data_IF_603535275677
#
_entry.id   IF_603535275677
#
_cell.length_a   1.000
_cell.length_b   1.000
_cell.length_c   1.000
_cell.angle_alpha   90.00
_cell.angle_beta   90.00
_cell.angle_gamma   90.00
#
_symmetry.space_group_name_H-M   'P 1'
#
loop_
_entity.id
_entity.type
_entity.pdbx_description
1 polymer ?
#
# COMPACT_ATOMS: atom_id res chain seq x y z
N UNK A 1 -7.15 -34.44 56.71
CA UNK A 1 -6.82 -33.96 57.51
C UNK A 1 -7.51 -32.27 57.51
N UNK A 2 -8.07 -32.59 59.06
CA UNK A 2 -8.36 -31.83 59.63
C UNK A 2 -9.85 -30.92 58.93
N UNK A 3 -10.99 -30.98 59.02
CA UNK A 3 -11.96 -30.98 60.14
C UNK A 3 -11.55 -29.96 61.01
N UNK A 4 -12.32 -28.56 61.20
CA UNK A 4 -12.51 -28.55 62.61
C UNK A 4 -13.25 -26.67 62.28
N UNK A 5 -14.34 -26.47 63.04
CA UNK A 5 -15.63 -26.69 63.60
C UNK A 5 -16.52 -25.29 64.08
N UNK A 6 -17.50 -25.02 64.61
CA UNK A 6 -18.66 -24.64 65.43
C UNK A 6 -18.79 -23.68 65.01
N UNK A 7 -20.31 -22.58 64.76
CA UNK A 7 -21.62 -23.34 65.40
C UNK A 7 -21.75 -22.11 66.92
N UNK A 8 -23.17 -21.49 66.84
CA UNK A 8 -23.94 -21.29 67.61
C UNK A 8 -24.40 -19.70 67.35
N UNK A 9 -25.07 -18.70 67.91
CA UNK A 9 -26.39 -19.38 68.44
C UNK A 9 -26.84 -18.22 68.43
N UNK A 10 -28.74 -19.18 69.00
CA UNK A 10 -29.90 -17.80 68.65
C UNK A 10 -29.96 -16.99 69.58
N UNK A 11 -31.15 -16.32 69.62
CA UNK A 11 -32.46 -15.81 70.57
C UNK A 11 -32.43 -14.05 69.87
N UNK A 12 -33.34 -13.24 69.66
CA UNK A 12 -34.62 -13.36 70.21
C UNK A 12 -35.00 -11.91 71.24
N UNK A 13 -36.33 -11.59 71.22
CA UNK A 13 -36.74 -10.22 72.08
C UNK A 13 -37.14 -9.06 70.58
N UNK A 14 -38.64 -9.04 71.38
CA UNK A 14 -39.17 -7.81 70.72
C UNK A 14 -39.06 -7.11 72.07
N UNK A 15 -38.91 -5.31 71.50
CA UNK A 15 -39.48 -4.30 72.22
C UNK A 15 -40.00 -3.84 71.60
N UNK A 16 -41.80 -3.25 72.21
CA UNK A 16 -42.41 -1.99 71.38
C UNK A 16 -42.13 -0.62 72.62
N UNK A 17 -42.19 0.05 72.21
CA UNK A 17 -43.23 1.30 72.47
C UNK A 17 -42.85 2.97 71.90
N UNK A 18 -43.49 3.17 71.49
CA UNK A 18 -44.46 5.19 71.08
C UNK A 18 -43.26 5.62 71.06
N UNK A 19 -43.99 6.94 69.71
CA UNK A 19 -43.64 8.45 69.42
C UNK A 19 -42.67 9.20 69.73
N UNK A 20 -41.71 9.73 69.27
CA UNK A 20 -41.72 11.07 69.03
C UNK A 20 -41.60 12.03 67.61
N UNK A 21 -42.53 13.00 67.32
CA UNK A 21 -42.62 13.75 65.87
C UNK A 21 -41.58 14.92 65.81
N UNK A 22 -40.66 14.43 65.12
CA UNK A 22 -40.14 15.65 64.49
C UNK A 22 -39.74 15.70 62.68
N UNK A 23 -40.50 16.66 62.20
CA UNK A 23 -40.05 16.98 60.71
C UNK A 23 -38.83 17.09 60.04
N UNK A 24 -37.82 16.35 59.68
CA UNK A 24 -37.21 16.60 58.88
C UNK A 24 -36.97 16.41 57.30
N UNK A 25 -37.22 17.38 56.64
CA UNK A 25 -37.18 17.37 54.88
C UNK A 25 -35.49 16.63 54.73
N UNK A 26 -35.95 15.49 54.63
CA UNK A 26 -34.70 14.47 53.99
C UNK A 26 -34.55 14.73 52.90
N UNK A 27 -33.94 15.24 51.98
CA UNK A 27 -33.66 15.03 50.65
C UNK A 27 -32.47 13.98 50.81
N UNK A 28 -33.89 12.99 50.51
CA UNK A 28 -32.69 11.33 50.31
C UNK A 28 -32.24 11.82 48.84
N UNK A 29 -30.69 11.98 49.41
CA UNK A 29 -30.05 11.20 48.27
C UNK A 29 -30.29 9.71 47.57
N UNK A 30 -30.78 9.74 46.94
CA UNK A 30 -31.03 8.39 46.32
C UNK A 30 -29.60 8.24 46.05
N UNK A 31 -29.37 7.26 47.01
CA UNK A 31 -28.30 6.08 46.58
C UNK A 31 -28.28 5.39 45.12
N UNK A 32 -27.36 6.04 44.21
CA UNK A 32 -27.66 5.25 43.14
C UNK A 32 -27.43 3.94 43.11
N UNK A 33 -27.99 2.85 42.66
CA UNK A 33 -28.43 1.43 43.24
C UNK A 33 -27.84 1.00 41.52
N UNK A 34 -26.95 -0.13 41.33
CA UNK A 34 -26.80 -0.92 40.14
C UNK A 34 -27.61 -1.61 39.21
N UNK A 35 -28.01 -1.01 38.15
CA UNK A 35 -28.97 -1.86 37.30
C UNK A 35 -28.52 -3.36 37.43
N UNK A 36 -29.13 -4.22 37.98
CA UNK A 36 -28.80 -5.36 37.63
C UNK A 36 -29.11 -5.98 35.99
N UNK A 37 -29.76 -6.12 35.31
CA UNK A 37 -30.03 -5.78 34.18
C UNK A 37 -28.99 -5.33 33.18
N UNK A 38 -28.47 -4.07 33.14
CA UNK A 38 -27.47 -3.56 33.05
C UNK A 38 -26.14 -4.32 32.66
N UNK A 39 -26.06 -4.87 34.17
CA UNK A 39 -24.85 -5.10 34.52
C UNK A 39 -24.76 -6.81 33.88
N UNK A 40 -25.80 -7.51 34.22
CA UNK A 40 -25.44 -9.17 33.74
C UNK A 40 -25.41 -8.80 31.37
N UNK A 41 -26.43 -7.63 30.77
CA UNK A 41 -26.04 -7.50 29.74
C UNK A 41 -24.70 -6.67 29.65
N UNK A 42 -23.71 -6.33 30.53
CA UNK A 42 -22.58 -6.36 29.92
C UNK A 42 -21.61 -7.09 29.81
N UNK A 43 -22.09 -7.73 31.34
CA UNK A 43 -21.43 -9.45 31.68
C UNK A 43 -21.52 -10.22 30.05
N UNK A 44 -22.59 -10.51 29.32
CA UNK A 44 -22.72 -10.77 28.03
C UNK A 44 -21.99 -10.37 26.96
N UNK A 45 -21.79 -8.93 27.05
CA UNK A 45 -21.49 -8.35 26.16
C UNK A 45 -19.70 -8.69 26.39
N UNK A 46 -19.05 -8.52 27.60
CA UNK A 46 -17.61 -8.65 27.76
C UNK A 46 -17.24 -10.22 27.71
N UNK A 47 -18.37 -11.28 27.09
CA UNK A 47 -17.81 -12.67 27.27
C UNK A 47 -18.14 -13.13 26.08
N UNK A 48 -19.03 -11.84 25.02
CA UNK A 48 -18.84 -12.35 23.55
C UNK A 48 -17.91 -12.19 22.82
N UNK A 49 -17.54 -12.62 21.94
CA UNK A 49 -16.48 -12.66 21.21
C UNK A 49 -16.51 -11.26 19.72
N UNK A 50 -15.58 -10.56 19.82
CA UNK A 50 -15.72 -9.61 18.56
C UNK A 50 -16.48 -10.16 17.33
N UNK A 51 -17.07 -9.97 16.77
CA UNK A 51 -17.40 -9.88 15.37
C UNK A 51 -17.00 -9.09 13.89
N UNK A 52 -16.92 -7.98 14.40
CA UNK A 52 -16.69 -6.85 12.93
C UNK A 52 -15.07 -7.31 12.90
N UNK A 53 -14.40 -7.19 13.35
CA UNK A 53 -12.86 -7.14 13.71
C UNK A 53 -12.82 -8.29 14.57
N UNK A 54 -11.99 -9.61 13.49
CA UNK A 54 -11.71 -10.61 14.10
C UNK A 54 -11.07 -10.32 14.72
N UNK A 55 -10.84 -11.95 15.86
CA UNK A 55 -9.71 -11.86 16.60
C UNK A 55 -8.12 -12.26 15.60
N UNK A 56 -8.34 -12.90 15.00
CA UNK A 56 -7.07 -12.79 14.32
C UNK A 56 -6.27 -11.46 13.50
N UNK A 57 -7.42 -10.62 13.62
CA UNK A 57 -7.01 -8.78 13.02
C UNK A 57 -5.40 -8.70 13.49
N UNK A 58 -5.31 -8.61 15.17
CA UNK A 58 -4.23 -8.26 15.15
C UNK A 58 -3.27 -9.57 14.78
N UNK A 59 -2.96 -10.36 14.63
CA UNK A 59 -2.13 -11.98 14.52
C UNK A 59 -1.08 -11.29 12.95
N UNK A 60 -0.24 -12.12 12.60
CA UNK A 60 0.96 -12.15 11.31
C UNK A 60 -0.02 -12.98 10.26
N UNK A 61 -0.89 -13.87 11.06
CA UNK A 61 -1.89 -14.63 10.23
C UNK A 61 -3.07 -13.80 9.20
N UNK A 62 -3.20 -12.73 9.56
CA UNK A 62 -4.16 -11.96 8.97
C UNK A 62 -3.45 -10.95 7.96
N UNK A 63 -4.06 -11.08 6.88
CA UNK A 63 -3.32 -10.40 5.70
C UNK A 63 -4.47 -9.75 4.82
N UNK A 64 -5.76 -10.06 4.65
CA UNK A 64 -6.71 -9.74 4.01
C UNK A 64 -7.47 -8.45 5.00
N UNK A 65 -7.98 -7.15 4.66
CA UNK A 65 -8.16 -6.51 5.60
C UNK A 65 -9.29 -5.76 4.40
N UNK A 66 -10.34 -5.39 5.61
CA UNK A 66 -11.48 -4.58 5.00
C UNK A 66 -10.68 -2.98 5.15
N UNK A 67 -10.37 -1.92 4.13
CA UNK A 67 -10.07 -0.66 4.09
C UNK A 67 -10.66 0.04 5.01
N UNK A 68 -9.78 0.74 6.02
CA UNK A 68 -9.71 1.49 6.92
C UNK A 68 -10.97 2.73 6.56
N UNK A 69 -11.98 3.07 7.25
CA UNK A 69 -13.05 4.13 6.80
C UNK A 69 -12.21 5.50 6.21
N UNK A 70 -11.59 5.88 6.67
CA UNK A 70 -10.12 7.06 6.44
C UNK A 70 -10.07 7.11 5.22
N UNK A 71 -8.81 5.78 4.95
CA UNK A 71 -8.86 6.19 3.44
C UNK A 71 -9.74 5.81 2.68
N UNK A 72 -11.25 5.11 2.77
CA UNK A 72 -12.28 4.71 2.37
C UNK A 72 -12.76 6.02 1.64
N UNK A 73 -12.93 7.25 3.11
CA UNK A 73 -13.71 8.41 2.89
C UNK A 73 -12.76 9.20 1.51
N UNK A 74 -11.32 9.06 1.65
CA UNK A 74 -10.75 10.00 0.75
C UNK A 74 -10.63 9.28 -0.68
N UNK A 75 -10.60 7.80 -0.96
CA UNK A 75 -10.47 7.37 -2.22
C UNK A 75 -11.31 6.06 -2.75
N UNK A 76 -12.83 6.26 -2.09
CA UNK A 76 -13.49 4.54 -1.91
C UNK A 76 -13.70 4.10 -3.24
N UNK A 77 -14.09 4.29 -4.05
CA UNK A 77 -14.30 4.29 -5.74
C UNK A 77 -12.83 2.79 -5.95
N UNK A 78 -11.81 3.29 -5.18
CA UNK A 78 -10.43 2.90 -5.86
C UNK A 78 -10.14 1.39 -5.00
N UNK A 79 -11.23 0.87 -3.80
CA UNK A 79 -10.73 -0.19 -3.48
C UNK A 79 -12.16 -1.21 -3.68
N UNK A 80 -13.20 -0.26 -4.51
CA UNK A 80 -14.11 -1.56 -4.66
C UNK A 80 -14.13 -2.43 -5.90
N UNK A 81 -14.17 -3.81 -5.92
CA UNK A 81 -13.91 -4.16 -7.32
C UNK A 81 -14.86 -3.77 -8.34
N UNK A 82 -14.67 -3.55 -9.93
CA UNK A 82 -15.81 -3.37 -10.47
C UNK A 82 -16.32 -4.29 -11.61
N UNK A 83 -15.56 -5.76 -11.87
CA UNK A 83 -16.07 -6.38 -12.76
C UNK A 83 -16.49 -7.99 -12.35
N UNK A 84 -14.87 -7.97 -11.23
CA UNK A 84 -15.02 -9.76 -10.58
C UNK A 84 -15.02 -9.41 -9.01
N UNK A 85 -15.56 -10.50 -7.99
CA UNK A 85 -15.07 -10.58 -6.66
C UNK A 85 -14.40 -11.93 -6.83
N UNK A 86 -13.48 -11.85 -5.38
CA UNK A 86 -12.49 -12.67 -5.06
C UNK A 86 -12.55 -12.85 -3.31
N UNK A 87 -12.26 -14.13 -3.26
CA UNK A 87 -12.77 -14.14 -1.82
C UNK A 87 -14.26 -13.59 -1.27
N UNK A 88 -14.14 -13.44 -0.14
CA UNK A 88 -15.63 -13.23 0.53
C UNK A 88 -16.24 -12.43 0.87
N UNK A 89 -15.77 -10.68 0.84
CA UNK A 89 -15.86 -9.60 1.09
C UNK A 89 -17.06 -8.78 0.11
N UNK A 90 -16.83 -9.14 -1.35
CA UNK A 90 -17.54 -8.99 -2.24
C UNK A 90 -18.30 -10.03 -3.37
N UNK A 91 -18.56 -10.90 -2.34
CA UNK A 91 -18.75 -12.25 -3.09
C UNK A 91 -20.58 -12.22 -2.59
N UNK A 92 -21.30 -12.78 -4.09
CA UNK A 92 -22.34 -11.81 -4.47
C UNK A 92 -22.72 -10.68 -4.69
N UNK A 93 -22.32 -9.69 -5.15
CA UNK A 93 -22.85 -8.60 -5.39
C UNK A 93 -23.42 -8.30 -6.92
N UNK A 94 -24.24 -7.78 -7.28
CA UNK A 94 -25.27 -7.86 -8.44
C UNK A 94 -24.45 -7.09 -9.27
N UNK A 95 -23.25 -6.22 -9.33
CA UNK A 95 -22.56 -5.59 -9.97
C UNK A 95 -21.22 -6.57 -10.54
N UNK A 96 -21.02 -7.17 -9.72
CA UNK A 96 -19.86 -8.58 -9.92
C UNK A 96 -20.08 -9.75 -11.21
N UNK A 97 -21.50 -10.03 -10.99
CA UNK A 97 -22.23 -11.32 -11.39
C UNK A 97 -21.87 -11.53 -12.43
N UNK A 98 -21.09 -10.62 -13.62
CA UNK A 98 -20.83 -11.22 -14.60
C UNK A 98 -20.04 -11.95 -15.03
N UNK A 99 -18.50 -11.72 -13.76
CA UNK A 99 -17.27 -12.78 -14.40
C UNK A 99 -17.65 -14.15 -13.21
N UNK A 100 -18.47 -14.04 -12.21
CA UNK A 100 -18.65 -14.89 -11.50
C UNK A 100 -19.65 -15.75 -12.15
N UNK A 101 -20.30 -15.93 -13.39
CA UNK A 101 -20.59 -17.04 -14.13
C UNK A 101 -19.42 -17.40 -15.24
N UNK A 102 -18.72 -16.93 -15.13
CA UNK A 102 -17.35 -17.17 -16.22
C UNK A 102 -16.65 -18.08 -15.77
N UNK A 103 -16.58 -17.76 -14.01
CA UNK A 103 -15.64 -18.72 -12.97
C UNK A 103 -15.73 -20.29 -13.51
N UNK A 104 -17.61 -20.25 -13.25
CA UNK A 104 -17.75 -21.76 -13.38
C UNK A 104 -17.28 -22.40 -14.57
N UNK A 105 -17.07 -21.75 -15.94
CA UNK A 105 -16.67 -22.14 -16.97
C UNK A 105 -15.25 -22.46 -17.29
N UNK A 106 -14.06 -21.60 -16.58
CA UNK A 106 -13.19 -21.61 -16.09
C UNK A 106 -12.72 -22.97 -14.91
N UNK A 107 -13.38 -23.14 -14.44
CA UNK A 107 -13.55 -24.39 -13.46
C UNK A 107 -13.65 -25.49 -13.93
N UNK A 108 -14.77 -25.58 -15.22
CA UNK A 108 -15.40 -26.88 -15.91
C UNK A 108 -13.85 -27.12 -16.96
N UNK A 109 -13.66 -25.93 -17.46
CA UNK A 109 -12.36 -26.34 -18.65
C UNK A 109 -11.33 -26.83 -18.12
N UNK A 110 -10.49 -26.06 -16.39
CA UNK A 110 -9.85 -26.94 -16.24
C UNK A 110 -9.67 -28.24 -15.77
N UNK A 111 -10.96 -29.10 -14.98
CA UNK A 111 -11.13 -30.11 -14.42
C UNK A 111 -11.73 -31.11 -15.80
N UNK A 112 -11.70 -30.65 -16.87
CA UNK A 112 -11.65 -31.28 -18.07
C UNK A 112 -10.07 -32.23 -18.19
N UNK A 113 -9.00 -31.38 -17.85
CA UNK A 113 -7.37 -31.61 -17.94
C UNK A 113 -7.02 -32.07 -16.85
N UNK A 114 -7.35 -32.49 -15.80
CA UNK A 114 -7.10 -33.03 -14.69
C UNK A 114 -7.83 -34.38 -14.39
N UNK A 115 -9.18 -34.41 -15.23
CA UNK A 115 -9.89 -35.47 -14.74
C UNK A 115 -9.28 -36.78 -15.64
N UNK A 116 -8.51 -36.40 -16.70
CA UNK A 116 -8.57 -37.34 -17.83
C UNK A 116 -6.64 -37.71 -16.32
N UNK A 117 -6.23 -37.08 -15.68
CA UNK A 117 -5.17 -37.26 -14.98
C UNK A 117 -6.08 -38.32 -13.38
N UNK A 118 -7.19 -38.46 -13.18
CA UNK A 118 -7.66 -39.43 -12.34
C UNK A 118 -8.12 -37.98 -10.78
N UNK A 119 -7.40 -36.19 -10.88
CA UNK A 119 -8.18 -35.08 -10.59
C UNK A 119 -9.80 -34.66 -10.40
N UNK A 120 -10.06 -34.89 -9.58
CA UNK A 120 -12.01 -34.35 -9.70
C UNK A 120 -12.04 -33.00 -8.62
N UNK A 121 -13.27 -32.49 -8.91
CA UNK A 121 -13.96 -31.63 -8.06
C UNK A 121 -13.61 -31.81 -6.98
N UNK A 122 -13.97 -33.10 -6.31
CA UNK A 122 -13.73 -33.56 -4.50
C UNK A 122 -12.16 -33.41 -4.23
N UNK A 123 -11.41 -33.55 -5.35
CA UNK A 123 -10.25 -33.62 -4.72
C UNK A 123 -9.70 -31.83 -4.41
N UNK A 124 -10.18 -31.54 -5.29
CA UNK A 124 -9.69 -29.72 -4.66
C UNK A 124 -10.42 -29.46 -3.50
N UNK A 125 -11.88 -29.72 -3.45
CA UNK A 125 -12.57 -29.98 -1.95
C UNK A 125 -11.42 -30.41 -0.66
N UNK A 126 -11.51 -31.76 -0.75
CA UNK A 126 -10.37 -32.01 0.26
C UNK A 126 -9.39 -31.54 0.39
N UNK A 127 -8.67 -31.09 -0.57
CA UNK A 127 -7.79 -30.42 -0.09
C UNK A 127 -7.64 -29.29 0.17
N UNK A 128 -8.58 -28.82 0.30
CA UNK A 128 -8.68 -26.74 0.54
C UNK A 128 -9.68 -27.14 2.22
N UNK A 129 -9.99 -28.17 2.25
CA UNK A 129 -10.71 -28.46 3.42
C UNK A 129 -10.23 -28.19 5.14
N UNK A 130 -9.09 -28.57 4.82
CA UNK A 130 -8.02 -29.29 6.10
C UNK A 130 -7.39 -27.41 6.70
N UNK A 131 -7.47 -26.95 5.62
CA UNK A 131 -6.82 -25.07 5.52
C UNK A 131 -8.17 -24.23 5.84
N UNK A 132 -9.70 -24.26 5.57
CA UNK A 132 -10.38 -23.54 5.93
C UNK A 132 -10.28 -22.92 6.96
N UNK A 133 -9.95 -23.24 8.35
CA UNK A 133 -9.62 -22.55 9.51
C UNK A 133 -8.26 -21.16 9.45
N UNK A 134 -7.66 -22.01 8.74
CA UNK A 134 -6.16 -20.83 8.56
C UNK A 134 -6.24 -19.82 7.58
N UNK A 135 -7.21 -20.09 6.68
CA UNK A 135 -7.86 -19.54 5.50
C UNK A 135 -8.54 -18.16 5.99
N UNK A 136 -9.65 -18.55 6.96
CA UNK A 136 -10.44 -17.47 7.94
C UNK A 136 -9.36 -16.63 8.45
N UNK A 137 -8.34 -17.06 9.01
CA UNK A 137 -7.82 -16.15 9.93
C UNK A 137 -6.94 -15.33 9.04
N UNK A 138 -6.83 -15.43 7.66
CA UNK A 138 -6.59 -13.89 7.11
C UNK A 138 -6.90 -13.00 6.92
N UNK A 139 -8.67 -13.23 7.09
CA UNK A 139 -9.22 -12.07 6.86
C UNK A 139 -9.60 -11.28 8.02
N UNK A 140 -9.38 -10.02 8.17
CA UNK A 140 -9.71 -8.86 9.49
C UNK A 140 -11.37 -8.99 10.13
N UNK A 141 -12.16 -9.46 8.95
CA UNK A 141 -13.32 -9.88 9.32
C UNK A 141 -14.08 -11.02 9.97
N UNK A 142 -14.77 -11.17 10.35
CA UNK A 142 -15.68 -12.72 10.62
C UNK A 142 -16.27 -12.86 9.31
N UNK A 143 -15.99 -13.98 8.70
CA UNK A 143 -16.58 -14.66 7.31
C UNK A 143 -17.77 -15.43 8.25
N UNK A 144 -19.13 -14.83 7.08
CA UNK A 144 -20.37 -15.34 7.57
C UNK A 144 -20.84 -16.38 6.88
N UNK A 145 -20.20 -16.99 5.70
CA UNK A 145 -20.04 -18.09 4.86
C UNK A 145 -20.43 -19.65 6.18
N UNK A 146 -20.90 -20.68 5.72
CA UNK A 146 -20.56 -22.23 6.29
C UNK A 146 -19.40 -22.47 5.71
N UNK A 147 -18.79 -23.50 6.31
CA UNK A 147 -17.38 -24.21 6.09
C UNK A 147 -17.70 -24.69 4.22
N UNK A 148 -18.98 -25.23 3.91
CA UNK A 148 -18.70 -25.37 2.48
C UNK A 148 -18.76 -24.27 1.30
N UNK A 149 -19.80 -23.32 1.94
CA UNK A 149 -20.06 -22.26 0.98
C UNK A 149 -18.38 -21.64 0.87
N UNK A 150 -17.53 -21.54 1.95
CA UNK A 150 -16.43 -20.70 1.64
C UNK A 150 -15.24 -21.85 1.18
N UNK A 151 -15.46 -23.13 1.20
CA UNK A 151 -14.22 -23.85 0.53
C UNK A 151 -15.00 -23.19 -0.94
N UNK A 152 -16.11 -23.69 -1.22
CA UNK A 152 -16.07 -23.85 -2.59
C UNK A 152 -15.53 -22.64 -3.16
N UNK A 153 -16.52 -21.37 -2.42
CA UNK A 153 -15.73 -20.20 -2.88
C UNK A 153 -13.98 -20.21 -3.10
N UNK A 154 -13.06 -20.41 -2.12
CA UNK A 154 -11.97 -20.77 -2.51
C UNK A 154 -11.51 -21.48 -3.12
N UNK A 155 -12.29 -22.80 -3.78
CA UNK A 155 -11.65 -23.55 -4.62
C UNK A 155 -12.20 -22.69 -5.80
N UNK A 156 -12.91 -22.33 -6.48
CA UNK A 156 -13.53 -21.61 -7.59
C UNK A 156 -12.95 -20.52 -7.84
N UNK A 157 -12.64 -19.57 -6.98
CA UNK A 157 -12.10 -18.52 -7.21
C UNK A 157 -10.15 -18.74 -7.63
N UNK A 158 -9.33 -19.59 -6.80
CA UNK A 158 -8.24 -19.95 -6.54
C UNK A 158 -8.31 -20.43 -8.25
N UNK A 159 -9.20 -21.72 -8.78
CA UNK A 159 -9.24 -22.37 -10.12
C UNK A 159 -9.24 -21.12 -10.93
N UNK A 160 -10.27 -19.93 -10.84
CA UNK A 160 -10.22 -19.01 -11.60
C UNK A 160 -9.25 -18.57 -12.08
N UNK A 161 -8.90 -17.58 -10.67
CA UNK A 161 -6.97 -17.03 -11.09
C UNK A 161 -5.87 -17.90 -11.96
N UNK A 162 -5.94 -19.06 -11.57
CA UNK A 162 -4.91 -20.24 -12.24
C UNK A 162 -4.85 -20.53 -13.94
N UNK A 163 -6.07 -20.35 -13.84
CA UNK A 163 -7.10 -20.62 -15.58
C UNK A 163 -6.03 -19.35 -16.23
N UNK A 164 -6.94 -18.15 -15.94
CA UNK A 164 -6.79 -17.11 -15.95
C UNK A 164 -5.20 -16.50 -16.50
N UNK A 165 -4.23 -17.30 -15.38
CA UNK A 165 -3.15 -17.05 -15.27
C UNK A 165 -2.48 -17.69 -16.80
N UNK A 166 -2.85 -19.01 -16.94
CA UNK A 166 -2.30 -20.41 -17.65
C UNK A 166 -2.68 -19.73 -18.71
N UNK A 167 -4.21 -19.07 -19.20
CA UNK A 167 -4.59 -18.66 -20.47
C UNK A 167 -3.56 -16.92 -21.21
N UNK A 168 -3.59 -16.81 -20.08
CA UNK A 168 -2.92 -14.95 -20.91
C UNK A 168 -1.79 -15.57 -21.00
N UNK A 169 -0.54 -16.60 -20.18
CA UNK A 169 0.44 -16.87 -20.56
C UNK A 169 0.96 -17.97 -21.43
N UNK A 170 -0.63 -18.18 -22.49
CA UNK A 170 -0.41 -18.96 -23.54
C UNK A 170 0.33 -20.49 -22.85
N UNK A 171 -0.36 -21.14 -21.59
CA UNK A 171 0.68 -22.51 -21.83
C UNK A 171 -1.09 -23.50 -21.47
N UNK A 172 -2.53 -23.02 -21.75
CA UNK A 172 -3.04 -23.67 -22.23
C UNK A 172 -3.88 -23.02 -23.12
N UNK A 173 -4.86 -23.58 -24.00
CA UNK A 173 -5.88 -23.16 -25.11
C UNK A 173 -6.40 -21.82 -24.42
N UNK A 174 -6.18 -21.08 -24.77
CA UNK A 174 -7.57 -19.97 -25.39
C UNK A 174 -8.61 -19.83 -26.39
N UNK A 175 -10.16 -19.70 -26.12
CA UNK A 175 -11.32 -19.39 -27.36
C UNK A 175 -10.70 -18.56 -27.95
N UNK A 176 -10.16 -17.93 -28.90
CA UNK A 176 -10.01 -16.54 -29.20
C UNK A 176 -11.05 -15.54 -29.21
N UNK A 177 -11.85 -16.36 -28.85
CA UNK A 177 -13.76 -15.26 -29.29
C UNK A 177 -14.25 -15.56 -27.56
N UNK A 178 -13.44 -15.77 -26.80
CA UNK A 178 -13.91 -15.50 -25.41
C UNK A 178 -13.51 -14.78 -25.04
N UNK A 179 -14.59 -13.65 -24.44
CA UNK A 179 -15.19 -12.12 -23.64
C UNK A 179 -14.10 -11.57 -22.78
N UNK A 180 -13.45 -12.92 -22.59
CA UNK A 180 -12.36 -12.30 -20.59
C UNK A 180 -10.97 -12.28 -21.23
N UNK A 181 -10.49 -12.74 -22.67
CA UNK A 181 -9.63 -12.38 -23.51
C UNK A 181 -9.30 -11.72 -24.78
N UNK A 182 -10.79 -11.82 -25.59
CA UNK A 182 -10.39 -10.23 -26.77
C UNK A 182 -11.05 -8.97 -26.45
N UNK A 183 -11.67 -8.97 -25.14
CA UNK A 183 -12.43 -7.63 -24.52
C UNK A 183 -11.06 -7.10 -23.92
N UNK A 184 -10.56 -6.08 -24.56
CA UNK A 184 -9.33 -5.46 -23.77
C UNK A 184 -9.94 -4.83 -22.62
N UNK A 185 -11.40 -4.10 -22.58
CA UNK A 185 -11.61 -3.42 -21.45
C UNK A 185 -11.79 -4.30 -20.06
N UNK A 186 -12.47 -5.97 -20.61
CA UNK A 186 -12.06 -6.89 -19.58
C UNK A 186 -11.28 -6.79 -18.77
N UNK A 187 -10.23 -6.93 -19.39
CA UNK A 187 -8.91 -6.81 -18.81
C UNK A 187 -8.24 -6.45 -18.55
N UNK A 188 -8.11 -5.16 -18.86
CA UNK A 188 -7.90 -3.87 -17.57
C UNK A 188 -8.73 -3.35 -16.17
N UNK A 189 -10.02 -4.59 -16.33
CA UNK A 189 -10.26 -4.12 -15.09
C UNK A 189 -9.89 -5.85 -14.48
N UNK A 190 -9.47 -6.52 -14.95
CA UNK A 190 -8.91 -8.17 -14.39
C UNK A 190 -8.24 -7.62 -13.26
N UNK A 191 -6.91 -6.81 -14.14
CA UNK A 191 -6.03 -6.64 -13.73
C UNK A 191 -5.65 -6.18 -12.53
N UNK A 192 -6.33 -5.24 -12.68
CA UNK A 192 -7.01 -3.79 -11.32
C UNK A 192 -7.57 -4.58 -10.03
N UNK A 193 -8.61 -5.09 -10.04
CA UNK A 193 -9.37 -6.13 -9.69
C UNK A 193 -9.07 -6.99 -8.38
N UNK A 194 -7.74 -8.04 -9.45
CA UNK A 194 -7.03 -8.89 -8.93
C UNK A 194 -6.04 -8.45 -7.80
N UNK A 195 -5.92 -7.16 -8.08
CA UNK A 195 -4.88 -6.47 -6.91
C UNK A 195 -5.59 -5.47 -5.64
N UNK A 196 -6.81 -5.47 -5.55
CA UNK A 196 -7.39 -4.59 -4.25
C UNK A 196 -7.56 -5.43 -3.26
N UNK A 197 -7.03 -4.78 -2.15
CA UNK A 197 -6.94 -5.02 -0.62
C UNK A 197 -8.14 -6.04 -0.29
N UNK A 198 -9.41 -5.59 -0.48
CA UNK A 198 -10.86 -6.21 -0.14
C UNK A 198 -11.14 -7.84 -1.05
N UNK A 199 -10.25 -7.99 -2.45
CA UNK A 199 -10.75 -8.75 -3.28
C UNK A 199 -9.43 -9.57 -3.56
N UNK A 200 -9.60 -10.39 -2.34
CA UNK A 200 -7.95 -11.05 -2.33
C UNK A 200 -8.74 -12.92 -1.79
N UNK A 201 -7.71 -13.87 -2.12
CA UNK A 201 -8.06 -15.14 -0.97
C UNK A 201 -6.76 -15.31 -0.77
N UNK A 202 -6.08 -16.19 -0.07
CA UNK A 202 -4.90 -16.11 0.74
C UNK A 202 -4.00 -17.28 -0.37
N UNK A 203 -2.71 -16.43 -0.90
CA UNK A 203 -2.00 -17.02 -1.81
C UNK A 203 -1.02 -18.54 -1.56
N UNK A 204 -1.41 -18.71 -0.26
CA UNK A 204 -1.26 -20.78 -0.28
C UNK A 204 -2.16 -21.37 -0.65
N UNK A 205 -3.57 -21.01 -0.71
CA UNK A 205 -4.28 -21.68 -1.65
C UNK A 205 -4.18 -21.36 -2.33
N UNK A 206 -3.94 -20.56 -3.49
CA UNK A 206 -3.37 -20.74 -5.10
C UNK A 206 -2.38 -21.56 -4.71
N UNK A 207 -1.31 -21.57 -3.99
CA UNK A 207 -0.19 -22.68 -4.52
C UNK A 207 -0.22 -24.24 -4.04
N UNK A 208 -1.53 -24.20 -3.39
CA UNK A 208 -1.95 -25.47 -3.14
C UNK A 208 -2.60 -26.54 -4.40
N UNK A 209 -3.90 -25.28 -4.68
CA UNK A 209 -4.31 -25.73 -6.03
C UNK A 209 -3.60 -25.28 -7.41
N UNK A 210 -2.68 -24.94 -7.53
CA UNK A 210 -1.99 -24.80 -8.40
C UNK A 210 -0.72 -25.68 -8.90
N UNK A 211 -0.76 -27.02 -7.73
CA UNK A 211 0.33 -27.78 -7.11
C UNK A 211 -0.86 -29.39 -7.93
N UNK A 212 -1.96 -29.11 -6.98
CA UNK A 212 -2.73 -30.17 -7.66
C UNK A 212 -3.31 -29.84 -9.29
N UNK A 213 -3.26 -28.88 -9.62
CA UNK A 213 -3.94 -28.77 -10.84
C UNK A 213 -2.41 -28.54 -11.98
N UNK A 214 -1.40 -29.29 -11.45
CA UNK A 214 -0.26 -28.80 -12.34
C UNK A 214 -0.33 -30.00 -13.67
N UNK A 215 0.48 -29.17 -14.66
CA UNK A 215 0.30 -30.41 -16.04
C UNK A 215 1.04 -31.02 -16.41
N UNK A 216 1.56 -31.55 -15.48
CA UNK A 216 3.15 -32.58 -15.76
C UNK A 216 3.32 -33.69 -14.83
N UNK A 217 2.81 -34.64 -15.33
CA UNK A 217 3.22 -36.20 -14.16
C UNK A 217 4.49 -36.07 -14.03
N UNK A 218 5.80 -36.35 -15.04
CA UNK A 218 6.76 -37.06 -15.02
C UNK A 218 8.53 -36.38 -15.14
N UNK A 219 8.12 -35.20 -15.72
CA UNK A 219 9.03 -34.16 -15.49
C UNK A 219 9.30 -33.63 -14.23
N UNK A 220 10.40 -33.13 -14.00
CA UNK A 220 10.64 -31.98 -12.72
C UNK A 220 11.19 -30.96 -13.21
N UNK A 221 9.44 -29.59 -13.31
CA UNK A 221 10.47 -28.26 -13.74
C UNK A 221 10.21 -27.82 -14.17
N UNK A 222 9.64 -27.86 -15.53
CA UNK A 222 9.68 -27.77 -17.19
C UNK A 222 8.59 -26.55 -16.94
N UNK A 223 7.16 -26.55 -16.55
CA UNK A 223 6.87 -25.54 -16.44
C UNK A 223 6.98 -24.34 -15.17
N UNK A 224 6.44 -23.28 -15.75
CA UNK A 224 6.32 -21.49 -15.21
C UNK A 224 6.13 -21.66 -13.71
N UNK A 225 6.90 -21.79 -12.57
CA UNK A 225 6.02 -20.96 -11.33
C UNK A 225 4.64 -20.53 -11.21
N UNK A 226 3.98 -20.54 -10.17
CA UNK A 226 3.10 -20.00 -9.88
C UNK A 226 3.22 -18.49 -9.36
N UNK A 227 5.12 -18.57 -9.42
CA UNK A 227 5.38 -16.69 -9.05
C UNK A 227 5.71 -16.48 -10.31
N UNK A 228 5.98 -16.99 -11.04
CA UNK A 228 6.69 -16.11 -12.88
C UNK A 228 5.42 -16.09 -13.38
N UNK A 229 4.14 -17.25 -13.57
CA UNK A 229 2.76 -16.79 -13.91
C UNK A 229 2.52 -15.63 -13.52
N UNK A 230 2.34 -15.20 -12.07
CA UNK A 230 1.81 -13.75 -11.17
C UNK A 230 2.28 -13.01 -12.05
N UNK A 231 3.32 -13.12 -12.22
CA UNK A 231 4.67 -11.91 -12.52
C UNK A 231 4.45 -11.59 -14.03
N UNK A 232 4.24 -12.82 -14.74
CA UNK A 232 3.92 -12.64 -16.27
C UNK A 232 2.71 -11.68 -16.09
N UNK A 233 1.32 -12.05 -15.55
CA UNK A 233 0.08 -11.73 -16.02
C UNK A 233 0.02 -10.17 -15.72
N UNK A 234 0.71 -9.67 -14.59
CA UNK A 234 0.68 -8.14 -14.41
C UNK A 234 2.05 -7.59 -15.34
N UNK A 235 2.43 -8.04 -15.69
CA UNK A 235 4.03 -7.51 -16.20
C UNK A 235 3.24 -6.69 -17.63
N UNK A 236 1.83 -7.58 -18.33
CA UNK A 236 1.51 -6.95 -19.59
C UNK A 236 0.87 -5.32 -19.68
N UNK A 237 0.57 -5.13 -17.99
CA UNK A 237 0.46 -3.43 -17.45
C UNK A 237 1.66 -2.61 -16.86
N UNK A 238 2.52 -3.74 -16.52
CA UNK A 238 3.87 -2.94 -15.75
C UNK A 238 5.03 -3.03 -16.84
N UNK A 239 5.16 -4.00 -17.88
CA UNK A 239 6.43 -3.57 -18.80
C UNK A 239 7.92 -4.03 -17.99
N UNK A 240 8.02 -4.73 -17.32
CA UNK A 240 9.10 -4.72 -16.46
C UNK A 240 9.98 -6.16 -17.35
N UNK A 241 11.61 -5.30 -17.71
CA UNK A 241 12.28 -6.27 -17.92
C UNK A 241 12.62 -7.74 -17.97
N UNK A 242 12.86 -8.73 -18.69
CA UNK A 242 13.11 -10.31 -18.26
C UNK A 242 13.81 -10.25 -17.37
N UNK A 243 15.05 -9.71 -17.35
CA UNK A 243 16.13 -10.13 -16.04
C UNK A 243 15.44 -9.67 -14.86
N UNK A 244 14.82 -8.75 -14.55
CA UNK A 244 13.67 -8.22 -13.06
C UNK A 244 12.93 -9.50 -12.79
N UNK A 245 12.17 -10.04 -13.82
CA UNK A 245 10.93 -10.88 -13.74
C UNK A 245 11.73 -12.14 -13.20
N UNK A 246 12.79 -12.91 -13.66
CA UNK A 246 13.77 -14.24 -13.83
C UNK A 246 14.21 -14.28 -12.26
N UNK A 247 14.51 -12.50 -12.13
CA UNK A 247 15.15 -12.72 -10.48
C UNK A 247 14.28 -12.83 -9.67
N UNK A 248 12.88 -12.23 -9.62
CA UNK A 248 11.95 -12.41 -8.72
C UNK A 248 10.89 -13.65 -8.84
N UNK A 249 11.35 -14.35 -10.20
CA UNK A 249 10.56 -15.55 -10.20
C UNK A 249 11.66 -17.14 -9.56
N UNK A 250 13.00 -16.85 -9.42
CA UNK A 250 13.73 -17.84 -8.82
C UNK A 250 13.92 -17.40 -7.37
N UNK A 251 13.42 -16.48 -7.11
CA UNK A 251 13.05 -15.98 -5.26
C UNK A 251 12.40 -16.62 -4.49
N UNK A 252 11.97 -17.43 -3.36
CA UNK A 252 10.99 -17.84 -2.71
C UNK A 252 10.03 -16.77 -2.25
N UNK A 253 9.33 -15.46 -3.22
CA UNK A 253 8.56 -14.38 -2.72
C UNK A 253 7.75 -15.12 -2.24
N UNK A 254 7.54 -15.29 -0.45
CA UNK A 254 6.14 -16.13 -0.02
C UNK A 254 5.51 -14.53 0.20
N UNK A 255 4.46 -14.46 -0.77
CA UNK A 255 3.54 -13.21 -0.82
C UNK A 255 2.58 -13.86 0.33
N UNK A 256 1.57 -13.13 0.45
CA UNK A 256 0.71 -13.89 1.50
C UNK A 256 -0.64 -13.88 1.04
N UNK A 257 -0.90 -12.79 0.06
CA UNK A 257 -2.03 -13.44 -1.18
C UNK A 257 -1.37 -11.76 -2.35
N UNK A 258 -2.50 -12.15 -3.63
CA UNK A 258 -1.51 -11.71 -4.84
C UNK A 258 -0.63 -9.80 -4.88
N UNK A 259 -1.94 -9.01 -4.14
CA UNK A 259 -1.21 -7.81 -3.95
C UNK A 259 -0.19 -7.79 -3.28
N UNK A 260 -0.02 -8.30 -2.22
CA UNK A 260 1.47 -8.25 -1.25
C UNK A 260 2.12 -8.99 -2.22
N UNK A 261 2.28 -10.09 -2.96
CA UNK A 261 2.86 -10.62 -3.90
C UNK A 261 3.51 -9.55 -4.92
N UNK A 262 3.04 -9.14 -5.63
CA UNK A 262 3.60 -8.09 -6.72
C UNK A 262 3.78 -6.49 -5.55
N UNK A 263 3.27 -6.44 -4.76
CA UNK A 263 4.09 -5.21 -3.62
C UNK A 263 5.61 -5.72 -3.36
N UNK A 264 5.52 -6.83 -2.89
CA UNK A 264 7.05 -8.16 -2.49
C UNK A 264 8.36 -7.51 -3.83
N UNK A 265 7.85 -8.27 -4.84
CA UNK A 265 8.36 -8.41 -6.12
C UNK A 265 9.40 -6.69 -6.52
N UNK A 266 9.12 -5.20 -6.01
CA UNK A 266 9.37 -3.85 -6.32
C UNK A 266 10.05 -3.90 -5.12
N UNK A 267 10.11 -4.53 -4.20
CA UNK A 267 11.21 -3.68 -2.74
C UNK A 267 12.27 -4.43 -3.30
N UNK A 268 13.70 -3.40 -3.24
CA UNK A 268 15.04 -3.85 -3.45
C UNK A 268 15.52 -4.40 -2.10
N UNK A 269 16.39 -5.58 -2.09
CA UNK A 269 17.03 -6.24 -1.56
C UNK A 269 17.83 -5.58 -0.33
N UNK A 270 18.80 -4.68 -1.07
CA UNK A 270 19.76 -3.66 0.12
C UNK A 270 19.06 -2.35 0.46
N UNK A 271 17.97 -2.44 0.50
CA UNK A 271 17.07 -1.04 0.99
C UNK A 271 16.66 -1.95 2.36
N UNK A 272 17.23 -2.30 3.12
CA UNK A 272 16.70 -2.44 4.56
C UNK A 272 15.96 -1.14 4.99
N UNK A 273 15.18 -1.16 6.01
CA UNK A 273 15.07 -0.19 6.49
C UNK A 273 16.00 0.04 8.07
N UNK A 274 16.26 1.47 8.66
CA UNK A 274 17.40 1.30 9.49
C UNK A 274 16.99 0.52 10.71
N UNK A 275 18.30 0.91 11.46
CA UNK A 275 17.85 0.50 12.59
C UNK A 275 17.16 1.75 13.65
N UNK A 276 16.40 1.17 14.45
CA UNK A 276 15.56 2.68 15.77
C UNK A 276 17.18 3.56 15.95
N UNK A 277 16.55 4.50 15.85
CA UNK A 277 18.02 5.54 16.15
C UNK A 277 18.96 5.60 15.70
N UNK A 278 19.12 5.65 14.59
CA UNK A 278 20.66 5.59 13.60
C UNK A 278 20.42 6.79 13.09
N UNK A 279 19.51 7.70 12.95
CA UNK A 279 19.73 8.97 12.73
C UNK A 279 19.13 10.18 13.95
N UNK A 280 19.13 11.34 13.76
CA UNK A 280 18.80 12.50 14.50
C UNK A 280 17.38 12.45 13.91
N UNK A 281 16.72 13.07 14.69
CA UNK A 281 15.17 13.18 14.35
C UNK A 281 14.76 13.91 13.10
N UNK A 282 14.42 13.08 12.30
CA UNK A 282 14.31 13.47 11.29
C UNK A 282 12.97 14.47 10.50
N UNK A 283 12.78 15.21 9.81
CA UNK A 283 12.17 15.90 8.89
C UNK A 283 12.01 15.56 7.61
N UNK A 284 10.52 15.93 6.84
CA UNK A 284 9.85 15.81 6.40
C UNK A 284 10.40 16.66 4.78
N UNK A 285 10.83 16.66 4.04
CA UNK A 285 11.32 17.76 2.94
C UNK A 285 10.06 18.79 2.09
N UNK A 286 10.99 19.58 1.95
CA UNK A 286 10.00 20.64 0.50
C UNK A 286 9.77 20.07 -0.22
N UNK A 287 8.63 21.11 -0.52
CA UNK A 287 8.50 20.54 -2.31
C UNK A 287 9.13 20.99 -3.39
N UNK A 288 9.32 20.63 -4.62
CA UNK A 288 10.03 20.69 -5.64
C UNK A 288 10.51 22.18 -5.53
N UNK A 289 9.40 22.45 -5.78
CA UNK A 289 9.01 24.26 -6.18
C UNK A 289 10.06 25.01 -4.83
N UNK A 290 10.34 24.38 -3.73
CA UNK A 290 11.35 25.05 -2.78
C UNK A 290 12.75 24.33 -3.06
N UNK A 291 12.93 22.79 -3.11
CA UNK A 291 13.70 22.44 -3.29
C UNK A 291 14.93 23.09 -4.02
N UNK A 292 14.29 22.92 -5.30
CA UNK A 292 14.60 23.90 -6.37
C UNK A 292 15.49 25.21 -6.33
N UNK A 293 14.99 25.95 -5.69
CA UNK A 293 15.34 27.52 -4.90
C UNK A 293 16.33 27.03 -4.13
N UNK A 294 16.61 26.12 -3.40
CA UNK A 294 18.02 25.80 -2.76
C UNK A 294 18.64 24.99 -3.45
N UNK A 295 18.62 25.21 -4.75
CA UNK A 295 20.13 24.44 -5.70
C UNK A 295 19.80 22.82 -5.71
N UNK A 296 18.69 21.96 -4.83
CA UNK A 296 18.00 20.75 -5.09
C UNK A 296 17.77 21.01 -6.11
N UNK A 297 18.28 19.74 -7.30
CA UNK A 297 17.51 18.78 -8.55
C UNK A 297 17.25 17.89 -8.20
N UNK A 298 16.22 17.22 -9.28
CA UNK A 298 15.68 16.18 -9.83
C UNK A 298 16.26 15.39 -10.94
N UNK A 299 16.70 14.22 -11.24
CA UNK A 299 17.14 13.15 -12.09
C UNK A 299 16.74 11.69 -12.16
N UNK A 300 16.48 11.40 -13.50
CA UNK A 300 15.82 9.99 -13.80
C UNK A 300 16.96 9.46 -13.51
N UNK A 301 16.95 8.05 -13.03
CA UNK A 301 17.90 6.91 -13.02
C UNK A 301 17.49 6.08 -13.44
N UNK A 302 17.86 5.28 -13.63
CA UNK A 302 18.34 3.66 -14.35
C UNK A 302 17.92 2.60 -13.26
N UNK A 303 17.63 2.72 -12.27
CA UNK A 303 17.51 1.73 -11.11
C UNK A 303 16.07 1.01 -11.35
N UNK A 304 15.97 -0.42 -10.99
CA UNK A 304 14.94 -1.14 -11.82
C UNK A 304 13.56 -1.09 -11.11
N UNK A 305 13.69 -0.43 -9.35
CA UNK A 305 12.25 -0.07 -8.97
C UNK A 305 12.16 1.31 -8.87
N UNK A 306 10.73 2.02 -8.80
CA UNK A 306 10.80 3.08 -8.72
C UNK A 306 11.16 3.41 -6.97
N UNK A 307 11.05 2.51 -6.49
CA UNK A 307 11.44 2.61 -4.76
C UNK A 307 12.92 2.84 -4.26
N UNK A 308 13.82 2.87 -5.30
CA UNK A 308 15.22 2.75 -5.07
C UNK A 308 15.79 4.44 -5.54
N UNK A 309 15.40 5.49 -4.61
CA UNK A 309 15.40 6.68 -4.80
C UNK A 309 16.75 6.91 -4.12
N UNK A 310 17.98 7.99 -4.75
CA UNK A 310 19.12 8.36 -4.28
C UNK A 310 19.94 9.79 -3.93
N UNK A 311 20.31 10.15 -3.45
CA UNK A 311 20.57 11.31 -3.08
C UNK A 311 21.96 11.35 -3.17
N UNK A 312 22.28 12.75 -4.03
CA UNK A 312 23.87 12.25 -4.61
C UNK A 312 24.71 13.37 -4.15
N UNK A 313 25.83 13.63 -4.24
CA UNK A 313 26.50 14.56 -3.89
C UNK A 313 26.44 15.81 -4.75
N UNK A 314 26.16 17.34 -4.39
CA UNK A 314 26.24 18.15 -5.10
C UNK A 314 24.17 18.86 -5.69
N UNK A 315 23.74 17.58 -4.57
CA UNK A 315 22.12 18.79 -4.41
C UNK A 315 21.44 18.02 -5.35
N UNK A 316 21.48 16.48 -5.87
CA UNK A 316 20.79 15.47 -6.67
C UNK A 316 20.20 14.59 -6.29
N UNK A 317 18.97 14.73 -6.71
CA UNK A 317 17.58 13.37 -6.07
C UNK A 317 17.49 12.67 -7.16
N UNK A 318 17.90 11.30 -7.13
CA UNK A 318 17.76 10.29 -8.75
C UNK A 318 16.63 9.70 -8.28
N UNK A 319 15.79 9.48 -9.04
CA UNK A 319 14.51 8.60 -8.68
C UNK A 319 14.03 8.05 -10.29
N UNK A 320 14.07 6.65 -10.36
CA UNK A 320 13.65 6.20 -11.01
C UNK A 320 11.99 6.39 -11.90
N UNK A 321 12.17 6.08 -13.21
CA UNK A 321 10.73 6.59 -13.79
C UNK A 321 9.61 5.85 -13.60
N UNK A 322 8.58 6.60 -13.21
CA UNK A 322 7.42 5.13 -13.10
C UNK A 322 6.31 5.97 -14.26
N UNK A 323 5.64 5.63 -14.41
CA UNK A 323 4.17 5.52 -15.14
C UNK A 323 3.26 5.39 -14.38
N UNK A 324 2.37 6.85 -14.51
CA UNK A 324 1.29 6.88 -13.86
C UNK A 324 -0.08 6.55 -14.69
N UNK A 325 -0.65 5.66 -15.14
CA UNK A 325 -1.79 5.15 -15.32
C UNK A 325 -2.83 4.78 -14.08
N UNK A 326 -4.22 4.06 -14.72
CA UNK A 326 -4.95 3.45 -13.68
C UNK A 326 -5.03 2.61 -12.96
N UNK A 327 -3.83 1.99 -13.22
CA UNK A 327 -3.35 0.70 -13.36
C UNK A 327 -2.74 0.55 -12.35
N UNK A 328 -1.82 1.65 -11.81
CA UNK A 328 -0.10 2.05 -11.06
C UNK A 328 -0.90 2.41 -10.10
N UNK A 329 -2.20 3.61 -10.04
CA UNK A 329 -2.27 4.29 -9.39
C UNK A 329 -3.25 3.58 -8.48
N UNK A 330 -3.60 2.76 -8.99
CA UNK A 330 -5.02 1.59 -7.80
C UNK A 330 -4.28 0.73 -7.54
N UNK A 331 -2.49 0.28 -7.90
CA UNK A 331 -1.42 -0.39 -7.60
C UNK A 331 -1.36 0.29 -6.25
N UNK A 332 -1.00 1.61 -6.41
CA UNK A 332 0.01 2.10 -5.26
C UNK A 332 -0.85 2.77 -4.52
N UNK A 333 -2.26 2.94 -4.49
CA UNK A 333 -3.04 3.08 -3.49
C UNK A 333 -3.45 1.98 -2.62
N UNK A 334 -3.22 0.70 -3.13
CA UNK A 334 -3.94 -0.74 -2.02
C UNK A 334 -2.94 -1.08 -1.78
N UNK A 335 -1.56 -1.17 -2.16
CA UNK A 335 0.03 -1.40 -1.36
C UNK A 335 -0.46 -0.51 0.09
N UNK A 336 -0.44 0.87 -0.27
CA UNK A 336 -0.42 2.36 0.60
C UNK A 336 -1.61 1.48 1.68
N UNK A 337 -2.66 0.97 1.94
CA UNK A 337 -3.45 0.33 2.29
C UNK A 337 -3.76 -0.53 3.00
N UNK A 338 -2.77 -1.64 2.15
CA UNK A 338 -2.38 -3.27 2.77
C UNK A 338 -1.00 -2.56 3.79
N UNK A 339 -0.02 -2.06 3.56
CA UNK A 339 0.74 -1.81 4.43
C UNK A 339 0.22 -0.84 5.64
N UNK A 340 -0.56 -0.27 6.05
CA UNK A 340 -1.30 0.70 6.95
C UNK A 340 -2.47 -0.42 7.99
N UNK A 341 -2.19 -0.84 7.34
CA UNK A 341 -3.26 -2.60 8.17
C UNK A 341 -2.43 -3.41 8.60
N UNK A 342 -0.95 -3.78 7.70
CA UNK A 342 -0.56 -5.27 8.10
C UNK A 342 0.90 -4.69 9.17
N UNK A 343 0.87 -5.01 10.33
CA UNK A 343 1.73 -4.23 10.96
C UNK A 343 3.58 -5.38 10.91
N UNK A 344 3.11 -6.60 10.49
CA UNK A 344 4.36 -6.83 10.01
C UNK A 344 5.16 -7.15 8.81
N UNK A 345 4.76 -5.90 8.14
CA UNK A 345 4.77 -5.60 6.57
C UNK A 345 6.14 -4.43 6.56
N UNK A 346 7.13 -4.60 6.08
CA UNK A 346 8.00 -3.22 5.57
C UNK A 346 6.95 -2.40 4.73
N UNK A 347 7.37 -0.87 4.97
CA UNK A 347 6.52 0.40 4.70
C UNK A 347 7.13 1.11 3.60
N UNK A 348 7.21 0.03 2.47
CA UNK A 348 8.42 0.93 1.06
C UNK A 348 7.50 1.67 0.47
N UNK A 349 5.74 1.24 0.06
CA UNK A 349 5.16 2.23 -0.55
C UNK A 349 4.57 2.98 -0.07
N UNK A 350 3.96 2.60 1.52
CA UNK A 350 3.53 3.89 2.17
C UNK A 350 4.92 4.89 2.39
N UNK A 351 6.07 4.72 2.48
CA UNK A 351 7.65 5.78 2.66
C UNK A 351 7.43 6.21 0.96
N UNK A 352 6.77 5.56 0.00
CA UNK A 352 7.77 6.30 -1.08
C UNK A 352 5.93 7.10 -1.35
N UNK A 353 4.80 6.74 -1.30
CA UNK A 353 3.81 7.54 -1.55
C UNK A 353 3.96 8.69 -0.54
N UNK A 354 4.38 9.21 0.62
CA UNK A 354 4.46 9.72 1.56
C UNK A 354 5.57 10.74 1.05
N UNK A 355 6.58 10.32 0.91
CA UNK A 355 7.89 11.12 -0.25
C UNK A 355 7.08 11.73 -1.43
N UNK A 356 6.66 11.35 -2.37
CA UNK A 356 5.70 11.69 -3.23
C UNK A 356 4.53 13.18 -2.97
N UNK A 357 3.96 13.07 -2.01
CA UNK A 357 2.73 14.19 -1.00
C UNK A 357 4.31 15.26 -0.71
N UNK A 358 5.25 14.86 -0.78
CA UNK A 358 6.09 15.74 0.35
C UNK A 358 6.55 16.90 -1.16
N UNK A 359 7.10 15.75 -2.09
CA UNK A 359 7.68 16.70 -3.49
C UNK A 359 6.29 17.27 -4.35
N UNK A 360 5.19 16.98 -4.09
CA UNK A 360 4.08 17.40 -5.50
C UNK A 360 3.42 18.00 -4.69
N UNK A 361 3.37 19.37 -4.34
CA UNK A 361 2.22 19.77 -3.73
C UNK A 361 1.10 20.48 -4.75
N UNK A 362 1.53 20.92 -6.25
CA UNK A 362 0.90 21.78 -7.40
C UNK A 362 0.96 20.77 -8.50
N UNK A 363 0.07 21.07 -9.98
CA UNK A 363 -0.04 20.40 -11.00
C UNK A 363 1.46 21.35 -11.40
N UNK A 364 2.19 22.45 -11.04
CA UNK A 364 3.55 22.46 -11.53
C UNK A 364 4.56 21.64 -11.47
N UNK A 365 4.73 21.34 -9.95
CA UNK A 365 5.52 19.96 -9.86
C UNK A 365 5.16 18.72 -10.72
N UNK A 366 3.94 18.28 -10.45
CA UNK A 366 3.94 17.20 -11.78
C UNK A 366 4.52 17.73 -13.08
N UNK A 367 4.34 19.08 -13.51
CA UNK A 367 5.05 18.92 -14.65
C UNK A 367 6.15 18.96 -15.06
N UNK A 368 6.89 19.61 -13.81
CA UNK A 368 8.36 19.38 -13.69
C UNK A 368 9.10 18.16 -13.66
N UNK A 369 8.52 17.43 -12.95
CA UNK A 369 8.47 15.78 -13.18
C UNK A 369 8.71 15.10 -14.25
N UNK A 370 7.25 15.66 -15.23
CA UNK A 370 7.13 15.48 -16.52
C UNK A 370 7.99 15.99 -17.77
N UNK A 371 8.77 16.85 -17.04
CA UNK A 371 9.59 17.71 -18.41
C UNK A 371 10.53 17.09 -17.80
N UNK A 372 11.49 16.16 -17.06
CA UNK A 372 13.07 15.61 -16.94
C UNK A 372 12.63 13.81 -16.77
N UNK A 373 11.09 13.38 -17.34
CA UNK A 373 10.95 11.92 -17.28
C UNK A 373 11.21 10.76 -16.16
N UNK A 374 10.89 12.07 -15.04
CA UNK A 374 10.83 10.73 -14.36
C UNK A 374 9.39 9.62 -13.80
N UNK A 375 7.94 11.28 -14.17
CA UNK A 375 7.02 11.00 -14.12
C UNK A 375 6.56 10.95 -15.43
N UNK A 376 5.64 9.56 -16.41
CA UNK A 376 4.85 9.69 -17.16
C UNK A 376 3.36 9.34 -17.11
N UNK A 377 2.48 10.86 -17.73
CA UNK A 377 1.50 10.91 -17.14
C UNK A 377 0.48 10.37 -17.96
N UNK A 378 -0.28 9.06 -17.71
CA UNK A 378 -1.58 8.20 -18.74
C UNK A 378 -2.59 8.22 -18.04
N UNK A 379 -2.75 9.02 -16.58
CA UNK A 379 -3.87 9.07 -16.04
C UNK A 379 -4.67 9.99 -15.98
N UNK A 380 -4.18 11.31 -16.69
CA UNK A 380 -5.39 12.22 -17.19
C UNK A 380 -4.09 14.00 -16.98
N UNK A 381 -4.83 15.25 -16.29
CA UNK A 381 -4.15 16.06 -16.39
C UNK A 381 -3.10 15.98 -15.17
N UNK A 382 -1.94 17.23 -15.14
CA UNK A 382 -1.37 17.07 -14.13
C UNK A 382 -1.63 17.88 -12.57
N UNK A 383 -2.95 18.38 -13.12
CA UNK A 383 -4.14 18.35 -11.46
C UNK A 383 -4.50 17.16 -11.03
N UNK A 384 -4.83 16.69 -12.03
CA UNK A 384 -5.69 15.00 -11.46
C UNK A 384 -4.17 14.49 -10.91
N UNK A 385 -3.12 14.51 -11.04
CA UNK A 385 -2.24 13.19 -10.71
C UNK A 385 -1.47 14.57 -9.56
N UNK A 386 -1.55 15.81 -9.19
CA UNK A 386 -1.34 16.30 -7.78
C UNK A 386 -2.57 16.07 -6.69
N UNK A 387 -3.74 16.15 -7.42
CA UNK A 387 -4.72 15.89 -6.64
C UNK A 387 -4.81 14.17 -6.14
N UNK A 388 -4.27 13.03 -6.45
CA UNK A 388 -4.40 11.83 -6.65
C UNK A 388 -3.01 11.57 -5.56
N UNK A 389 -2.00 11.92 -5.75
CA UNK A 389 -0.98 11.92 -4.85
C UNK A 389 -1.01 12.50 -3.32
N UNK A 390 -1.57 13.82 -3.36
CA UNK A 390 -2.06 14.34 -2.12
C UNK A 390 -2.94 13.73 -1.81
N UNK A 391 -4.02 13.04 -2.07
CA UNK A 391 -4.82 11.75 -1.34
C UNK A 391 -4.50 10.97 -0.93
N UNK A 392 -3.58 10.49 -1.61
CA UNK A 392 -2.40 9.27 -1.19
C UNK A 392 -1.62 9.56 -0.05
N UNK A 393 -1.45 10.65 0.43
CA UNK A 393 -0.57 11.26 1.95
C UNK A 393 -1.71 10.95 2.56
N UNK A 394 -2.71 11.19 2.28
CA UNK A 394 -4.11 12.00 3.19
C UNK A 394 -4.37 10.35 4.39
N UNK A 395 -3.95 10.38 6.34
CA UNK A 395 -4.42 9.48 7.09
C UNK A 395 -3.80 8.40 6.97
N UNK A 396 -2.59 8.62 6.73
CA UNK A 396 -1.69 7.51 6.80
C UNK A 396 -0.47 7.75 8.11
N UNK A 397 -0.41 6.38 8.18
CA UNK A 397 0.60 6.15 9.50
C UNK A 397 1.67 6.00 8.56
N UNK A 398 2.85 7.39 9.63
CA UNK A 398 4.05 7.31 8.66
C UNK A 398 5.08 7.57 9.81
N UNK A 399 6.11 6.66 9.74
CA UNK A 399 7.43 6.97 10.62
C UNK A 399 8.59 7.40 9.73
N UNK A 400 8.84 8.75 9.79
CA UNK A 400 10.33 8.87 9.03
C UNK A 400 11.60 8.44 10.04
N UNK A 401 11.58 8.43 11.26
CA UNK A 401 12.88 8.22 11.75
C UNK A 401 13.41 6.55 11.36
N UNK A 402 12.36 5.52 11.16
CA UNK A 402 12.74 4.24 10.79
C UNK A 402 12.05 3.65 8.98
N UNK A 403 12.17 4.83 8.18
CA UNK A 403 11.66 4.48 6.88
C UNK A 403 13.00 4.32 6.14
N UNK A 404 12.59 3.36 5.08
CA UNK A 404 13.57 3.37 4.45
C UNK A 404 14.59 4.14 3.84
N UNK A 405 14.08 5.36 3.26
CA UNK A 405 14.31 7.15 2.83
C UNK A 405 14.52 7.84 3.90
N UNK A 406 14.79 7.38 5.14
CA UNK A 406 15.17 8.15 6.83
C UNK A 406 16.44 8.45 6.56
N UNK A 407 17.75 7.89 6.07
CA UNK A 407 18.99 8.69 5.68
C UNK A 407 18.87 9.85 4.24
N UNK A 408 17.70 9.24 2.91
CA UNK A 408 17.50 10.60 2.29
C UNK A 408 16.88 12.11 2.74
N UNK A 409 15.83 11.71 3.50
CA UNK A 409 15.41 13.00 4.41
C UNK A 409 16.65 13.48 4.97
N UNK A 410 17.32 12.91 5.88
CA UNK A 410 18.57 13.50 6.35
C UNK A 410 19.18 14.40 5.63
N UNK A 411 19.79 13.25 4.67
CA UNK A 411 20.74 14.70 3.62
C UNK A 411 20.27 15.57 2.65
N UNK A 412 18.53 15.58 2.60
CA UNK A 412 18.29 16.80 1.91
C UNK A 412 18.18 17.91 2.47
N UNK A 413 17.32 17.46 3.76
CA UNK A 413 17.71 18.64 5.01
C UNK A 413 18.65 19.06 5.53
N UNK A 414 19.91 18.59 5.64
CA UNK A 414 21.27 19.18 5.81
C UNK A 414 21.74 19.99 4.31
N UNK A 415 21.15 19.68 3.18
CA UNK A 415 21.25 19.78 2.37
C UNK A 415 21.02 21.51 1.98
N UNK A 416 19.64 21.00 2.05
CA UNK A 416 18.18 22.39 2.62
C UNK A 416 19.05 23.67 3.26
N UNK A 417 19.45 23.23 4.40
CA UNK A 417 19.88 24.25 5.62
C UNK A 417 21.29 24.91 5.68
N UNK A 418 22.14 24.39 5.01
CA UNK A 418 23.40 24.81 4.32
C UNK A 418 23.34 26.07 3.82
N UNK A 419 23.20 27.26 4.56
CA UNK A 419 23.48 28.80 3.91
C UNK A 419 24.16 29.21 2.97
N UNK A 420 25.24 28.88 2.76
CA UNK A 420 26.15 29.70 1.55
C UNK A 420 25.89 28.90 0.18
N UNK A 421 25.54 27.82 -0.36
CA UNK A 421 25.31 26.92 -0.73
C UNK A 421 23.61 27.18 -1.58
N UNK A 422 22.66 27.52 -0.40
CA UNK A 422 20.85 27.91 -0.26
C UNK A 422 21.05 29.37 -1.01
N UNK A 423 21.81 29.65 -0.79
CA UNK A 423 21.67 31.47 -0.72
C UNK A 423 22.49 31.89 -2.01
N UNK A 424 23.44 31.37 -2.26
CA UNK A 424 23.81 31.57 -4.15
C UNK A 424 22.76 30.65 -5.04
N UNK A 425 22.47 29.55 -4.50
CA UNK A 425 22.01 28.49 -5.30
C UNK A 425 20.33 29.74 -5.55
N UNK A 426 19.92 30.26 -4.61
CA UNK A 426 18.37 31.48 -4.11
C UNK A 426 18.82 32.71 -5.16
N UNK A 427 19.88 33.26 -4.99
CA UNK A 427 20.32 34.15 -5.87
C UNK A 427 20.44 33.58 -7.25
N UNK A 428 21.22 32.88 -8.06
CA UNK A 428 21.18 32.22 -9.30
C UNK A 428 19.85 32.02 -9.93
N UNK A 429 18.99 31.19 -9.28
CA UNK A 429 17.25 30.89 -9.71
C UNK A 429 17.00 31.87 -9.72
N UNK A 430 16.96 32.93 -9.15
CA UNK A 430 16.00 34.38 -8.73
C UNK A 430 16.63 34.91 -9.96
N UNK A 431 18.14 35.43 -10.42
CA UNK A 431 18.40 36.72 -11.13
C UNK A 431 18.95 35.99 -12.17
N UNK A 432 19.25 34.81 -12.38
CA UNK A 432 19.73 34.42 -13.77
C UNK A 432 19.30 32.69 -14.67
N UNK A 433 17.35 32.77 -14.25
CA UNK A 433 16.79 32.45 -14.59
C UNK A 433 16.72 31.56 -16.24
N UNK A 434 16.80 33.27 -16.81
CA UNK A 434 17.42 33.07 -18.38
C UNK A 434 18.48 33.68 -19.00
N UNK A 435 19.25 32.69 -19.79
CA UNK A 435 20.34 33.21 -20.53
C UNK A 435 20.56 34.49 -20.61
N UNK A 436 19.69 35.39 -21.22
CA UNK A 436 19.33 36.68 -21.39
C UNK A 436 19.84 37.39 -19.73
N UNK A 437 19.44 37.38 -18.96
CA UNK A 437 19.69 38.12 -17.70
C UNK A 437 21.37 37.90 -16.96
N UNK A 438 21.93 36.28 -17.47
CA UNK A 438 23.42 36.63 -17.27
C UNK A 438 24.12 37.35 -18.08
N UNK A 439 23.33 37.72 -19.51
CA UNK A 439 24.41 37.84 -20.77
C UNK A 439 24.22 39.83 -19.94
N UNK A 440 23.01 39.70 -19.64
CA UNK A 440 22.81 41.34 -19.00
C UNK A 440 23.91 41.67 -18.20
N UNK A 441 23.66 40.72 -17.03
CA UNK A 441 24.60 40.96 -16.14
C UNK A 441 26.39 40.96 -16.35
N UNK A 442 26.89 39.95 -17.05
CA UNK A 442 28.21 39.98 -17.86
C UNK A 442 28.31 41.36 -18.55
N UNK A 443 27.07 41.74 -19.66
CA UNK A 443 27.81 42.97 -20.09
C UNK A 443 28.16 44.46 -19.39
N UNK A 444 27.46 44.38 -18.48
CA UNK A 444 26.96 45.49 -17.07
C UNK A 444 28.64 45.21 -16.26
N UNK A 445 28.53 44.15 -15.85
CA UNK A 445 29.83 44.04 -15.23
C UNK A 445 31.05 44.15 -15.79
N UNK A 446 31.46 43.95 -17.42
CA UNK A 446 32.22 44.14 -18.31
C UNK A 446 32.60 45.79 -18.26
N UNK A 447 31.17 46.76 -18.61
CA UNK A 447 31.27 47.89 -19.00
C UNK A 447 31.65 49.04 -17.42
N UNK A 448 31.03 47.74 -16.10
CA UNK A 448 31.67 48.37 -14.69
C UNK A 448 33.34 48.61 -14.99
N UNK A 449 34.08 47.27 -14.87
CA UNK A 449 35.59 47.20 -15.03
C UNK A 449 35.81 48.69 -16.21
N UNK A 450 35.46 48.59 -16.99
CA UNK A 450 36.24 49.07 -18.24
C UNK A 450 35.92 50.65 -17.48
N UNK A 451 35.02 51.50 -16.77
CA UNK A 451 35.07 52.76 -16.29
C UNK A 451 35.78 52.77 -15.40
N UNK A 452 36.07 51.81 -14.56
CA UNK A 452 36.60 52.07 -13.45
C UNK A 452 38.16 52.24 -13.85
N UNK A 453 38.92 51.33 -14.63
CA UNK A 453 39.83 51.40 -15.70
C UNK A 453 40.06 52.73 -16.41
N UNK A 454 39.01 53.28 -16.67
CA UNK A 454 39.29 54.44 -17.60
C UNK A 454 39.31 55.52 -16.64
N UNK A 455 38.65 55.57 -15.44
CA UNK A 455 38.77 56.40 -14.45
C UNK A 455 39.99 56.42 -13.58
N UNK A 456 41.18 55.63 -13.43
CA UNK A 456 42.04 55.25 -13.22
C UNK A 456 43.11 56.17 -13.83
N UNK A 457 42.94 55.38 -15.18
CA UNK A 457 43.74 55.82 -16.12
C UNK A 457 44.11 57.32 -16.55
N UNK A 458 42.22 58.28 -16.25
CA UNK A 458 42.21 59.69 -16.21
C UNK A 458 42.64 60.24 -15.20
N UNK A 459 42.61 59.62 -14.35
CA UNK A 459 43.83 60.04 -12.39
C UNK A 459 45.18 60.17 -12.95
N UNK A 460 45.18 58.97 -13.23
CA UNK A 460 47.01 58.68 -13.48
C UNK A 460 47.55 60.07 -14.93
N UNK A 461 46.49 59.97 -15.60
CA UNK A 461 46.98 60.99 -16.58
C UNK A 461 46.86 62.41 -16.26
N UNK A 462 46.53 62.68 -14.89
CA UNK A 462 45.92 63.87 -14.17
C UNK A 462 47.16 64.29 -12.88
N UNK A 463 47.79 63.27 -12.26
CA UNK A 463 48.72 63.04 -11.16
C UNK A 463 50.13 63.18 -11.95
N UNK A 464 50.50 62.70 -13.05
CA UNK A 464 51.62 62.80 -13.91
C UNK A 464 51.53 62.96 -14.82
N UNK A 465 51.26 64.37 -14.92
CA UNK A 465 51.12 64.89 -16.64
C UNK A 465 52.82 64.55 -16.81
N UNK A 466 52.74 64.40 -18.26
CA UNK A 466 53.75 64.36 -19.00
C UNK A 466 54.38 65.75 -19.59
#
# INVERSE_FOLDING_TARGET
MSIDDKRYFLMGSNWVEKENNHHHHHHAVKIWEVNKDRLSLMQQKISAAPQILSKSAGRSSCCIFRVPRSLNDVNGQHYQPYIVSIGPYHHGMPHLAMIEEHKWRFLGALLKRTQEKGIGLEDYLRAVQPLEAEARECYSETIGYSSDEFIEMLVLDGCFILELFRKFGGLVPADPDDPLTSMSWVYAFLLRDLLRLENQIPFFILKLLFQLTNLAPDDEGSGPSLGRLTLNFFNNALQRSEPVLSRYSSLELEGKHLLDFLRASFIPREHGEPKPNEFPKTRVIECISYLRRAGIDLKPSEEESFLAIKFRQGGVIEMPRIALDDFMCSFLLNCVAYEQCQAGCSKHMTTYATFLDCLINTSRDVQFLCDRNIIENYFGTDAEIAKFINNLGKDVSFDIDVCYLARLFNQVNQYYHNNWHVQWASFKYTYFNTPWSFISALAASVLLVLTVLQTLYTIIGYVHPH
#
